data_IF_729820799496
#
_entry.id   IF_729820799496
#
_cell.length_a   1.000
_cell.length_b   1.000
_cell.length_c   1.000
_cell.angle_alpha   90.00
_cell.angle_beta   90.00
_cell.angle_gamma   90.00
#
_symmetry.space_group_name_H-M   'P 1'
#
loop_
_entity.id
_entity.type
_entity.pdbx_description
1 polymer ?
#
# COMPACT_ATOMS: atom_id res chain seq x y z
N UNK A 1 62.46 -3.49 -39.30
CA UNK A 1 62.15 -4.20 -38.58
C UNK A 1 61.39 -3.71 -37.28
N UNK A 2 59.97 -2.44 -38.06
CA UNK A 2 59.15 -1.89 -37.01
C UNK A 2 57.61 -2.38 -37.61
N UNK A 3 57.51 -3.22 -38.59
CA UNK A 3 56.30 -3.67 -38.74
C UNK A 3 55.85 -4.60 -38.10
N UNK A 4 56.65 -5.30 -37.52
CA UNK A 4 56.30 -6.68 -36.73
C UNK A 4 55.46 -6.33 -34.93
N UNK A 5 56.24 -5.47 -34.62
CA UNK A 5 55.94 -5.08 -33.42
C UNK A 5 54.17 -4.31 -33.57
N UNK A 6 54.10 -3.55 -34.78
CA UNK A 6 52.45 -3.03 -35.05
C UNK A 6 51.50 -4.36 -35.05
N UNK A 7 52.24 -5.42 -35.58
CA UNK A 7 50.98 -6.39 -35.84
C UNK A 7 50.77 -7.42 -34.49
N UNK A 8 51.53 -7.27 -33.88
CA UNK A 8 51.62 -7.91 -32.55
C UNK A 8 50.72 -7.02 -31.40
N UNK A 9 51.17 -5.78 -31.35
CA UNK A 9 50.38 -4.98 -30.57
C UNK A 9 48.82 -4.75 -31.36
N UNK A 10 48.42 -5.06 -33.00
CA UNK A 10 47.00 -4.88 -33.07
C UNK A 10 46.54 -6.16 -33.06
N UNK A 11 46.82 -7.36 -32.54
CA UNK A 11 46.88 -8.72 -32.67
C UNK A 11 46.00 -8.85 -30.92
N UNK A 12 46.78 -8.21 -29.93
CA UNK A 12 46.20 -8.12 -28.43
C UNK A 12 45.35 -7.31 -28.06
N UNK A 13 45.13 -5.81 -29.10
CA UNK A 13 43.83 -4.77 -28.61
C UNK A 13 43.08 -5.64 -29.08
N UNK A 14 42.88 -6.32 -30.56
CA UNK A 14 41.55 -6.91 -30.96
C UNK A 14 40.48 -7.36 -29.71
N UNK A 15 41.22 -8.78 -28.92
CA UNK A 15 40.16 -9.34 -28.12
C UNK A 15 39.79 -8.44 -27.29
N UNK A 16 40.71 -7.20 -26.69
CA UNK A 16 40.52 -6.72 -25.82
C UNK A 16 39.12 -5.55 -25.85
N UNK A 17 39.29 -5.39 -27.40
CA UNK A 17 38.00 -3.81 -27.79
C UNK A 17 36.92 -4.94 -27.88
N UNK A 18 37.07 -6.04 -28.56
CA UNK A 18 35.75 -7.08 -28.38
C UNK A 18 35.08 -7.53 -27.06
N UNK A 19 36.00 -7.84 -26.19
CA UNK A 19 35.68 -7.93 -24.82
C UNK A 19 35.04 -6.76 -24.06
N UNK A 20 35.66 -5.64 -24.55
CA UNK A 20 34.76 -4.08 -23.72
C UNK A 20 33.20 -4.46 -24.06
N UNK A 21 33.21 -4.44 -25.77
CA UNK A 21 31.73 -4.17 -26.14
C UNK A 21 31.37 -5.46 -25.53
N UNK A 22 31.29 -6.45 -25.80
CA UNK A 22 30.96 -7.80 -24.83
C UNK A 22 30.58 -7.08 -23.49
N UNK A 23 31.09 -6.38 -22.75
CA UNK A 23 31.03 -5.99 -21.49
C UNK A 23 29.59 -4.62 -21.42
N UNK A 24 30.07 -3.94 -22.42
CA UNK A 24 29.15 -3.16 -22.52
C UNK A 24 28.08 -3.15 -22.83
N UNK A 25 27.40 -4.19 -23.74
CA UNK A 25 26.23 -4.71 -24.21
C UNK A 25 25.77 -5.78 -23.18
N UNK A 26 26.05 -6.57 -22.35
CA UNK A 26 26.11 -6.88 -21.44
C UNK A 26 25.44 -6.33 -20.18
N UNK A 27 26.09 -5.46 -19.36
CA UNK A 27 25.40 -4.33 -18.88
C UNK A 27 24.18 -3.45 -19.41
N UNK A 28 24.26 -2.99 -20.66
CA UNK A 28 22.66 -2.50 -21.45
C UNK A 28 21.99 -3.14 -21.17
N UNK A 29 22.12 -4.64 -21.22
CA UNK A 29 21.15 -5.55 -20.94
C UNK A 29 20.50 -5.54 -20.01
N UNK A 30 21.23 -5.42 -18.34
CA UNK A 30 21.23 -5.45 -17.35
C UNK A 30 20.22 -4.00 -16.77
N UNK A 31 20.54 -3.14 -17.27
CA UNK A 31 19.94 -2.13 -17.27
C UNK A 31 18.59 -1.66 -17.33
N UNK A 32 18.40 -2.15 -18.80
CA UNK A 32 16.98 -2.41 -19.28
C UNK A 32 16.25 -3.21 -18.53
N UNK A 33 16.59 -4.56 -18.09
CA UNK A 33 15.23 -5.36 -17.27
C UNK A 33 15.13 -5.09 -16.23
N UNK A 34 16.38 -4.35 -15.35
CA UNK A 34 15.87 -2.98 -14.18
C UNK A 34 15.07 -2.13 -14.51
N UNK A 35 15.11 -1.26 -15.50
CA UNK A 35 14.62 -0.47 -15.83
C UNK A 35 12.63 -0.75 -16.19
N UNK A 36 12.58 -1.97 -16.95
CA UNK A 36 11.41 -2.50 -17.11
C UNK A 36 10.58 -3.08 -16.07
N UNK A 37 11.49 -3.83 -15.18
CA UNK A 37 10.99 -4.12 -13.61
C UNK A 37 10.54 -3.03 -12.97
N UNK A 38 11.14 -2.05 -12.73
CA UNK A 38 10.78 -0.95 -12.06
C UNK A 38 9.80 -0.29 -12.23
N UNK A 39 9.41 -0.22 -14.32
CA UNK A 39 8.49 0.24 -14.42
C UNK A 39 6.79 -0.46 -14.31
N UNK A 40 7.25 -2.16 -14.09
CA UNK A 40 6.45 -3.02 -13.78
C UNK A 40 5.53 -2.89 -12.48
N UNK A 41 6.90 -2.34 -11.87
CA UNK A 41 6.41 -2.24 -9.62
C UNK A 41 5.94 -0.82 -9.81
N UNK A 42 6.00 0.16 -10.63
CA UNK A 42 5.42 1.81 -10.64
C UNK A 42 4.08 1.33 -10.84
N UNK A 43 3.60 0.71 -11.83
CA UNK A 43 2.33 0.69 -12.63
C UNK A 43 1.71 0.04 -11.83
N UNK A 44 2.41 -1.13 -10.84
CA UNK A 44 1.44 -1.80 -9.87
C UNK A 44 0.84 -1.18 -9.11
N UNK A 45 2.02 -0.56 -8.76
CA UNK A 45 2.12 0.55 -7.22
C UNK A 45 0.66 1.77 -7.66
N UNK A 46 0.58 1.94 -9.08
CA UNK A 46 -0.41 3.23 -9.16
C UNK A 46 -1.55 2.40 -9.05
N UNK A 47 -1.62 1.15 -10.08
CA UNK A 47 -3.04 0.24 -9.40
C UNK A 47 -3.82 0.33 -8.50
N UNK A 48 -3.12 -0.41 -7.63
CA UNK A 48 -2.78 -0.95 -6.17
C UNK A 48 -3.40 0.29 -5.66
N UNK A 49 -3.07 1.64 -5.47
CA UNK A 49 -3.21 2.81 -4.84
C UNK A 49 -4.68 3.28 -5.72
N UNK A 50 -4.82 3.26 -7.05
CA UNK A 50 -5.98 3.96 -7.24
C UNK A 50 -7.38 2.43 -7.07
N UNK A 51 -7.57 1.01 -7.25
CA UNK A 51 -8.09 0.13 -6.56
C UNK A 51 -8.62 0.51 -5.03
N UNK A 52 -7.52 0.67 -3.99
CA UNK A 52 -7.58 0.92 -2.89
C UNK A 52 -8.37 2.29 -3.00
N UNK A 53 -7.98 3.56 -3.05
CA UNK A 53 -8.82 4.49 -2.93
C UNK A 53 -10.32 4.57 -3.64
N UNK A 54 -10.51 3.73 -4.10
CA UNK A 54 -11.74 3.48 -5.00
C UNK A 54 -13.04 2.77 -3.69
N UNK A 55 -12.19 1.85 -2.84
CA UNK A 55 -12.37 0.82 -2.06
C UNK A 55 -12.74 1.70 -0.60
N UNK A 56 -12.37 2.30 -0.54
CA UNK A 56 -12.07 3.50 0.90
C UNK A 56 -12.99 4.70 0.40
N UNK A 57 -13.19 4.70 -0.41
CA UNK A 57 -14.79 5.69 -0.88
C UNK A 57 -16.21 4.98 -0.56
N UNK A 58 -16.00 3.74 -1.35
CA UNK A 58 -17.30 2.81 -1.06
C UNK A 58 -17.13 2.46 0.44
N UNK A 59 -16.77 2.42 1.04
CA UNK A 59 -16.83 1.84 2.77
C UNK A 59 -16.73 3.19 3.35
N UNK A 60 -16.49 4.12 2.88
CA UNK A 60 -16.89 5.50 3.58
C UNK A 60 -18.09 6.12 3.29
N UNK A 61 -18.57 6.07 2.00
CA UNK A 61 -20.35 5.87 1.82
C UNK A 61 -21.17 4.99 2.45
N UNK A 62 -20.67 3.49 2.62
CA UNK A 62 -21.33 2.72 3.22
C UNK A 62 -21.65 3.19 4.98
N UNK A 63 -20.51 3.63 5.40
CA UNK A 63 -20.60 3.82 6.62
C UNK A 63 -21.56 5.25 7.25
N UNK A 64 -21.83 6.24 6.41
CA UNK A 64 -22.26 7.52 6.05
C UNK A 64 -23.63 6.76 6.16
N UNK A 65 -23.76 6.24 5.26
CA UNK A 65 -25.50 5.11 5.37
C UNK A 65 -25.77 4.58 6.29
N UNK A 66 -24.74 4.52 7.27
CA UNK A 66 -25.17 3.17 7.96
C UNK A 66 -25.32 2.09 7.98
N UNK A 67 -24.79 1.46 6.70
CA UNK A 67 -25.17 0.15 6.13
C UNK A 67 -23.29 -0.34 6.85
N UNK A 68 -22.57 0.00 7.42
CA UNK A 68 -21.57 -0.36 8.08
C UNK A 68 -21.06 0.48 9.93
N UNK A 69 -20.83 -0.81 10.16
CA UNK A 69 -20.43 -0.30 11.90
C UNK A 69 -19.29 0.59 11.89
N UNK A 70 -18.97 1.59 12.84
CA UNK A 70 -17.97 2.52 12.93
C UNK A 70 -16.34 1.58 12.70
N UNK A 71 -16.49 0.58 13.35
CA UNK A 71 -15.30 -0.71 14.08
C UNK A 71 -15.09 -1.51 12.95
N UNK A 72 -16.15 -1.82 12.04
CA UNK A 72 -15.57 -2.33 10.95
C UNK A 72 -15.28 -1.56 9.46
N UNK A 73 -15.52 -0.93 9.57
CA UNK A 73 -15.02 0.29 8.56
C UNK A 73 -13.84 0.95 8.71
N UNK A 74 -12.99 0.96 10.24
CA UNK A 74 -11.81 1.40 10.48
C UNK A 74 -11.11 0.18 10.45
N UNK A 75 -11.15 -0.50 10.41
CA UNK A 75 -10.53 -1.90 10.42
C UNK A 75 -9.77 -1.67 8.65
N UNK A 76 -11.09 -2.19 7.89
CA UNK A 76 -10.72 -1.89 6.39
C UNK A 76 -10.07 -1.02 5.83
N UNK A 77 -10.32 0.56 6.16
CA UNK A 77 -9.71 1.43 5.75
C UNK A 77 -8.53 1.67 6.12
N UNK A 78 -8.35 1.47 7.58
CA UNK A 78 -7.16 1.17 8.24
C UNK A 78 -5.89 0.09 7.54
N UNK A 79 -6.60 -1.01 6.90
CA UNK A 79 -5.78 -1.60 5.59
C UNK A 79 -5.78 -1.31 4.44
N UNK A 80 -6.70 -0.91 4.00
CA UNK A 80 -6.38 -0.44 2.69
C UNK A 80 -5.92 1.24 2.47
N UNK A 81 -5.11 1.62 3.72
CA UNK A 81 -4.53 3.54 3.85
C UNK A 81 -3.40 2.96 3.95
N UNK A 82 -2.79 1.58 4.10
CA UNK A 82 -1.60 1.51 3.85
C UNK A 82 -1.23 0.97 2.31
N UNK A 83 -1.95 1.23 1.46
CA UNK A 83 -1.79 1.41 -0.57
C UNK A 83 -2.07 2.08 -0.87
N UNK A 84 -1.82 3.30 -0.03
CA UNK A 84 -2.23 4.56 -0.71
C UNK A 84 -0.99 5.53 -0.77
N UNK A 85 -0.62 6.34 -1.45
CA UNK A 85 0.15 7.27 -1.49
C UNK A 85 -0.98 8.56 -0.93
N UNK A 86 -0.98 8.41 0.59
CA UNK A 86 -1.89 9.70 0.98
C UNK A 86 -1.27 11.16 0.65
N UNK A 87 -1.36 12.01 0.69
CA UNK A 87 -1.27 13.28 0.89
C UNK A 87 -1.35 13.57 2.60
N UNK A 88 -1.28 15.19 2.93
CA UNK A 88 -1.24 15.89 4.17
C UNK A 88 -2.58 15.68 4.99
N UNK A 89 -4.03 15.92 4.12
CA UNK A 89 -4.89 15.87 4.41
C UNK A 89 -5.59 14.60 4.37
N UNK A 90 -5.53 14.36 4.10
CA UNK A 90 -5.99 12.27 3.35
C UNK A 90 -4.87 11.76 5.06
N UNK A 91 -4.20 11.40 5.06
CA UNK A 91 -3.20 11.13 6.27
C UNK A 91 -4.06 11.68 7.50
N UNK A 92 -4.48 13.01 7.68
CA UNK A 92 -5.64 13.37 8.53
C UNK A 92 -6.86 12.67 8.54
N UNK A 93 -7.29 12.20 7.81
CA UNK A 93 -8.58 11.63 7.57
C UNK A 93 -8.21 9.99 7.99
N UNK A 94 -7.69 9.48 7.70
CA UNK A 94 -7.31 7.87 7.61
C UNK A 94 -6.77 7.90 9.74
N UNK A 95 -5.73 8.93 9.79
CA UNK A 95 -5.53 8.58 11.49
C UNK A 95 -6.75 8.43 12.09
N UNK A 96 -7.98 8.78 12.15
CA UNK A 96 -9.12 8.08 12.75
C UNK A 96 -9.35 7.09 12.82
N UNK A 97 -9.32 6.73 11.45
CA UNK A 97 -9.77 5.26 11.26
C UNK A 97 -8.70 4.31 11.94
N UNK A 98 -7.38 4.64 11.81
CA UNK A 98 -6.01 4.09 12.06
C UNK A 98 -6.68 3.89 13.81
N UNK A 99 -6.79 4.96 14.45
CA UNK A 99 -6.27 4.64 15.99
C UNK A 99 -8.22 4.65 16.23
N UNK A 100 -9.24 4.25 15.64
CA UNK A 100 -10.19 3.46 16.13
C UNK A 100 -10.11 1.83 16.26
N UNK A 101 -9.88 1.76 14.92
CA UNK A 101 -8.82 0.22 14.61
C UNK A 101 -8.04 -0.62 15.69
N UNK A 102 -7.20 0.63 16.49
CA UNK A 102 -6.14 0.27 16.96
C UNK A 102 -7.03 -0.01 18.50
N UNK A 103 -7.96 0.82 18.99
CA UNK A 103 -8.87 1.35 20.01
C UNK A 103 -9.30 -0.51 20.33
N UNK A 104 -9.58 -0.59 18.95
CA UNK A 104 -11.04 -2.05 18.98
C UNK A 104 -9.66 -3.24 18.82
N UNK A 105 -8.88 -3.36 18.67
CA UNK A 105 -8.10 -4.35 18.38
C UNK A 105 -7.72 -5.55 19.06
N UNK A 106 -8.28 -5.61 20.20
CA UNK A 106 -8.30 -6.45 21.75
C UNK A 106 -9.68 -7.08 21.56
N UNK A 107 -10.32 -6.47 21.00
CA UNK A 107 -12.17 -7.11 20.76
C UNK A 107 -11.86 -8.04 19.73
N UNK A 108 -12.02 -9.56 20.12
CA UNK A 108 -11.92 -10.95 18.89
C UNK A 108 -13.04 -10.78 17.99
N UNK A 109 -12.77 -11.24 16.66
CA UNK A 109 -13.24 -11.39 15.79
C UNK A 109 -13.95 -12.26 14.97
N UNK A 110 -14.39 -12.94 13.95
CA UNK A 110 -14.82 -13.72 13.12
C UNK A 110 -14.97 -15.16 14.10
N UNK A 111 -13.80 -16.19 13.83
CA UNK A 111 -14.66 -17.59 14.40
C UNK A 111 -13.94 -16.96 15.73
N UNK A 112 -12.69 -16.37 16.39
CA UNK A 112 -12.68 -16.42 18.06
C UNK A 112 -13.75 -15.54 18.88
N UNK A 113 -14.64 -14.70 18.15
CA UNK A 113 -15.84 -13.81 18.37
C UNK A 113 -17.02 -15.18 19.10
N UNK A 114 -16.91 -16.10 18.13
CA UNK A 114 -18.31 -17.53 18.30
C UNK A 114 -17.50 -18.15 19.39
N UNK A 115 -16.04 -18.41 19.51
CA UNK A 115 -15.51 -19.20 21.10
C UNK A 115 -16.05 -18.55 21.93
N UNK A 116 -16.37 -17.22 22.29
CA UNK A 116 -16.60 -16.66 23.69
C UNK A 116 -17.96 -16.99 24.16
N UNK A 117 -18.06 -16.79 25.36
CA UNK A 117 -19.52 -16.88 26.56
C UNK A 117 -19.82 -15.68 26.14
N UNK A 118 -21.68 -16.15 26.15
CA UNK A 118 -22.54 -14.55 25.96
C UNK A 118 -22.32 -13.82 26.56
N UNK A 119 -21.70 -13.97 28.09
CA UNK A 119 -21.81 -13.02 28.79
C UNK A 119 -20.38 -11.83 28.27
N UNK A 120 -19.12 -12.83 28.33
CA UNK A 120 -18.09 -11.94 27.60
C UNK A 120 -18.36 -11.03 26.05
N UNK A 121 -19.28 -11.92 25.34
CA UNK A 121 -20.04 -11.10 24.16
C UNK A 121 -20.52 -10.08 24.56
N UNK A 122 -21.46 -10.05 25.15
CA UNK A 122 -22.07 -9.35 25.81
C UNK A 122 -21.32 -7.53 26.61
N UNK A 123 -19.89 -8.22 26.78
CA UNK A 123 -18.89 -6.92 27.79
C UNK A 123 -18.78 -6.42 26.72
N UNK A 124 -17.72 -7.14 26.04
CA UNK A 124 -17.46 -6.70 24.84
C UNK A 124 -17.93 -5.71 23.34
N UNK A 125 -19.39 -6.02 23.39
CA UNK A 125 -20.23 -5.16 22.53
C UNK A 125 -20.12 -3.88 23.51
N UNK A 126 -20.53 -4.22 24.29
CA UNK A 126 -20.58 -2.73 25.25
C UNK A 126 -19.69 -1.96 24.94
N UNK A 127 -18.62 -2.47 25.55
CA UNK A 127 -16.97 -2.07 25.46
C UNK A 127 -16.66 -1.28 24.02
N UNK A 128 -16.82 -2.13 22.60
CA UNK A 128 -16.74 -1.79 21.71
C UNK A 128 -17.81 -0.55 21.38
N UNK A 129 -19.18 -0.20 21.63
CA UNK A 129 -20.41 0.64 21.55
C UNK A 129 -20.06 1.84 22.28
N UNK A 130 -19.11 1.68 23.66
CA UNK A 130 -18.78 3.04 23.96
C UNK A 130 -17.63 3.24 23.10
N UNK A 131 -16.69 2.73 22.65
CA UNK A 131 -15.59 3.03 21.91
C UNK A 131 -16.12 4.11 20.37
N UNK A 132 -16.84 3.63 20.29
CA UNK A 132 -17.56 3.71 18.69
C UNK A 132 -18.32 5.14 19.22
N UNK A 133 -18.62 5.08 20.19
CA UNK A 133 -19.41 6.18 20.42
C UNK A 133 -18.79 7.60 20.40
N UNK A 134 -17.04 7.09 21.27
CA UNK A 134 -16.13 8.35 21.81
C UNK A 134 -15.63 8.45 20.39
N UNK A 135 -15.39 8.23 19.60
CA UNK A 135 -15.11 8.32 18.01
C UNK A 135 -16.03 8.84 16.98
N UNK A 136 -17.56 8.62 17.11
CA UNK A 136 -18.27 8.97 16.32
C UNK A 136 -18.55 10.17 15.55
N UNK A 137 -17.85 11.24 16.06
CA UNK A 137 -17.89 12.92 15.34
C UNK A 137 -16.86 12.93 14.39
N UNK A 138 -15.33 12.42 15.15
CA UNK A 138 -14.42 12.83 14.46
C UNK A 138 -14.09 11.33 12.52
N UNK A 139 -14.84 10.12 13.31
CA UNK A 139 -15.21 8.89 12.12
C UNK A 139 -15.96 9.91 11.23
N UNK A 140 -17.07 10.40 11.43
CA UNK A 140 -18.33 11.25 10.48
C UNK A 140 -17.85 12.34 9.88
N UNK A 141 -16.30 13.08 9.89
CA UNK A 141 -15.70 13.69 9.68
C UNK A 141 -14.59 13.08 8.50
N UNK A 142 -14.04 12.15 9.07
CA UNK A 142 -12.74 11.75 8.37
C UNK A 142 -14.27 10.86 7.19
N UNK A 143 -14.76 10.15 7.25
CA UNK A 143 -15.57 9.55 6.28
C UNK A 143 -16.37 10.78 5.31
N UNK A 144 -16.53 11.52 5.55
CA UNK A 144 -17.00 12.46 4.76
C UNK A 144 -16.03 12.81 3.90
N UNK A 145 -14.83 12.77 4.20
CA UNK A 145 -13.16 13.53 3.42
C UNK A 145 -13.07 12.26 2.90
N UNK A 146 -13.06 11.16 3.33
CA UNK A 146 -12.80 10.22 2.55
C UNK A 146 -13.57 9.93 1.39
N UNK A 147 -14.70 9.85 1.49
CA UNK A 147 -16.03 9.69 0.74
C UNK A 147 -16.11 10.50 -0.61
N UNK A 148 -14.58 11.10 -0.78
CA UNK A 148 -14.62 12.61 -1.68
C UNK A 148 -13.11 12.14 -2.22
N UNK A 149 -12.84 11.00 -1.64
CA UNK A 149 -10.93 11.24 -2.02
C UNK A 149 -10.62 11.13 -3.95
N UNK A 150 -10.12 11.20 -4.21
CA UNK A 150 -9.99 11.34 -5.57
C UNK A 150 -9.03 10.37 -5.63
N UNK A 151 -9.92 9.69 -7.39
CA UNK A 151 -8.57 8.83 -7.85
C UNK A 151 -8.43 9.50 -8.83
N UNK A 152 -7.01 9.09 -8.85
CA UNK A 152 -5.50 9.53 -9.23
C UNK A 152 -4.84 8.98 -10.51
#
# INVERSE_FOLDING_TARGET
MNSDWILIGGLLILPLAGYAIFLGAQLRQQTRTQDAFDQQLNEQRISDDRDARQSVQIIARALLQKDLSETEAAMRIAFLAQKIIANSEELEAFRVFQQLAEATSHIPILEDWKLLERSEQKRLTAEREKIEKDYSEFVAVGANSLSKLRLS
#
